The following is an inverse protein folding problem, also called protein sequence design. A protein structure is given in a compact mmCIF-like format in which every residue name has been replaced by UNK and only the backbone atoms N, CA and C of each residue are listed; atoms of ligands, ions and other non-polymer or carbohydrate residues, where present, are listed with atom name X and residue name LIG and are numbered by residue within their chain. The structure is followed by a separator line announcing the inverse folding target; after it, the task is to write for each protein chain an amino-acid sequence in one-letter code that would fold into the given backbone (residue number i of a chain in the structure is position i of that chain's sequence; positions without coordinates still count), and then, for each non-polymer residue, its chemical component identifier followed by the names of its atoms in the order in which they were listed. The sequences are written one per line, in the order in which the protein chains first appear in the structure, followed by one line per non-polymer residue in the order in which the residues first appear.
data_IF_498321908279
#
_entry.id   IF_498321908279
#
_cell.length_a   1.000
_cell.length_b   1.000
_cell.length_c   1.000
_cell.angle_alpha   90.00
_cell.angle_beta   90.00
_cell.angle_gamma   90.00
#
_symmetry.space_group_name_H-M   'P 1'
#
loop_
_entity.id
_entity.type
_entity.pdbx_description
1 polymer ?
#
# COMPACT_ATOMS: atom_id res chain seq x y z
N UNK A 1 28.29 -17.63 28.02
CA UNK A 1 27.55 -17.06 26.90
C UNK A 1 28.11 -15.90 26.64
N UNK A 2 28.23 -14.95 25.52
CA UNK A 2 28.79 -13.96 24.56
C UNK A 2 28.05 -12.65 25.79
N UNK A 3 28.76 -11.96 26.20
CA UNK A 3 28.19 -10.88 27.06
C UNK A 3 28.05 -9.54 26.14
N UNK A 4 26.37 -10.20 25.36
CA UNK A 4 25.91 -8.84 24.61
C UNK A 4 25.69 -7.18 25.62
N UNK A 5 26.60 -6.53 24.78
CA UNK A 5 26.61 -4.84 25.23
C UNK A 5 25.61 -4.44 26.17
N UNK A 6 25.30 -3.87 26.96
CA UNK A 6 23.64 -3.31 27.22
C UNK A 6 23.22 -2.31 26.92
N UNK A 7 23.93 -1.36 26.16
CA UNK A 7 23.88 -0.43 25.33
C UNK A 7 23.94 -0.28 23.84
N UNK A 8 23.24 -0.90 23.37
CA UNK A 8 23.12 -1.23 22.02
C UNK A 8 21.84 -1.11 21.70
N UNK A 9 21.29 0.15 20.81
CA UNK A 9 19.88 -0.19 20.67
C UNK A 9 19.22 -1.38 19.70
N UNK A 10 19.87 -1.80 19.41
CA UNK A 10 19.16 -3.30 18.38
C UNK A 10 19.42 -4.71 19.63
N UNK A 11 18.96 -4.15 19.97
CA UNK A 11 18.72 -5.74 21.62
C UNK A 11 17.46 -6.04 21.32
N UNK A 12 17.38 -6.79 21.31
CA UNK A 12 16.39 -7.72 21.14
C UNK A 12 16.01 -8.81 22.26
N UNK A 13 15.28 -9.08 22.62
CA UNK A 13 14.08 -9.81 23.71
C UNK A 13 13.36 -11.20 23.13
N UNK A 14 14.02 -11.95 23.62
CA UNK A 14 12.74 -13.35 22.88
C UNK A 14 12.54 -14.71 23.99
N UNK A 15 10.93 -14.43 23.54
CA UNK A 15 10.58 -15.54 24.89
C UNK A 15 9.61 -16.45 23.41
N UNK A 16 9.77 -17.74 24.63
CA UNK A 16 9.44 -19.23 23.65
C UNK A 16 8.62 -20.07 24.27
N UNK A 17 7.94 -20.40 24.00
CA UNK A 17 7.48 -21.52 24.54
C UNK A 17 7.15 -22.78 23.46
N UNK A 18 7.60 -24.11 24.55
CA UNK A 18 7.95 -25.34 23.81
C UNK A 18 7.16 -26.32 23.71
N UNK A 19 6.23 -26.03 24.55
CA UNK A 19 5.07 -27.11 24.80
C UNK A 19 3.40 -26.36 25.08
N UNK A 20 2.63 -27.04 24.53
CA UNK A 20 1.05 -26.03 24.30
C UNK A 20 0.31 -26.04 25.73
N UNK A 21 1.22 -26.20 26.68
CA UNK A 21 0.40 -26.41 28.29
C UNK A 21 1.52 -25.12 28.97
N UNK A 22 2.77 -25.05 28.64
CA UNK A 22 3.45 -23.99 28.91
C UNK A 22 3.28 -22.64 28.58
N UNK A 23 3.41 -21.97 29.52
CA UNK A 23 3.22 -20.14 29.34
C UNK A 23 4.52 -19.45 28.47
N UNK A 24 4.59 -18.72 27.77
CA UNK A 24 5.50 -18.03 26.88
C UNK A 24 6.90 -17.49 27.91
N UNK A 25 7.72 -18.26 27.84
CA UNK A 25 9.16 -18.10 28.88
C UNK A 25 10.22 -17.21 28.08
N UNK A 26 10.82 -16.17 28.88
CA UNK A 26 11.65 -15.67 28.45
C UNK A 26 13.01 -16.13 28.76
N UNK A 27 13.80 -16.66 27.37
CA UNK A 27 14.65 -17.44 26.53
C UNK A 27 16.41 -16.94 27.05
N UNK A 28 15.80 -15.43 26.64
CA UNK A 28 17.34 -14.46 26.62
C UNK A 28 17.55 -13.51 25.69
N UNK A 29 18.15 -12.92 25.14
CA UNK A 29 18.60 -11.73 24.40
C UNK A 29 19.33 -11.99 23.08
N UNK A 30 18.89 -11.48 21.77
CA UNK A 30 20.37 -11.31 20.48
C UNK A 30 20.35 -9.40 20.15
N UNK A 31 21.40 -9.69 19.52
CA UNK A 31 21.70 -8.31 18.82
C UNK A 31 21.24 -8.86 17.38
N UNK A 32 20.06 -7.65 16.78
CA UNK A 32 20.27 -8.09 15.19
C UNK A 32 20.13 -6.97 14.64
N UNK A 33 21.08 -6.29 13.85
CA UNK A 33 21.23 -4.69 13.22
C UNK A 33 19.81 -4.67 12.26
N UNK A 34 18.67 -5.46 12.21
CA UNK A 34 17.72 -4.95 11.22
C UNK A 34 16.54 -5.70 12.05
N UNK A 35 14.99 -5.14 12.44
CA UNK A 35 14.31 -5.72 13.43
C UNK A 35 13.74 -6.98 12.53
N UNK A 36 13.71 -7.56 10.81
CA UNK A 36 13.33 -8.00 10.42
C UNK A 36 13.89 -9.60 10.21
N UNK A 37 15.09 -9.67 10.88
CA UNK A 37 16.26 -10.56 11.11
C UNK A 37 16.15 -11.26 12.46
N UNK A 38 15.84 -10.12 13.15
CA UNK A 38 15.72 -10.74 14.60
C UNK A 38 14.71 -12.20 15.25
N UNK A 39 13.80 -12.07 14.36
CA UNK A 39 12.81 -13.11 14.77
C UNK A 39 13.68 -14.71 14.22
N UNK A 40 14.51 -14.23 12.93
CA UNK A 40 15.16 -15.53 12.37
C UNK A 40 16.17 -16.12 13.23
N UNK A 41 16.99 -15.06 13.60
CA UNK A 41 18.14 -15.07 14.45
C UNK A 41 17.84 -15.81 15.63
N UNK A 42 16.48 -15.48 16.31
CA UNK A 42 16.36 -15.98 17.58
C UNK A 42 15.54 -17.68 17.28
N UNK A 43 14.74 -17.44 16.55
CA UNK A 43 14.40 -18.96 15.79
C UNK A 43 15.84 -20.24 15.81
N UNK A 44 17.03 -19.75 14.88
CA UNK A 44 17.78 -20.51 15.06
C UNK A 44 19.11 -20.56 16.47
N UNK A 45 18.75 -19.58 16.90
CA UNK A 45 19.62 -19.74 18.39
C UNK A 45 18.93 -20.67 19.62
N UNK A 46 17.39 -20.58 19.51
CA UNK A 46 16.78 -20.81 20.91
C UNK A 46 15.64 -21.98 20.25
N UNK A 47 15.45 -21.87 18.96
CA UNK A 47 14.46 -23.44 18.35
C UNK A 47 15.75 -24.55 17.90
N UNK A 48 16.49 -24.82 18.44
CA UNK A 48 17.63 -26.06 17.75
C UNK A 48 17.60 -26.90 18.83
N UNK A 49 16.75 -27.16 19.80
CA UNK A 49 16.61 -27.94 20.83
C UNK A 49 15.43 -29.04 21.10
N UNK A 50 14.75 -27.72 21.61
CA UNK A 50 13.05 -28.20 21.77
C UNK A 50 12.14 -27.91 20.24
N UNK A 51 11.18 -28.35 19.89
CA UNK A 51 10.05 -27.72 19.57
C UNK A 51 9.57 -26.70 20.11
N UNK A 52 9.46 -25.23 19.43
CA UNK A 52 9.16 -24.51 19.69
C UNK A 52 7.88 -23.98 19.01
N UNK A 53 6.77 -24.15 19.90
CA UNK A 53 5.06 -24.18 19.27
C UNK A 53 4.72 -22.43 19.07
N UNK A 54 5.55 -21.33 20.12
CA UNK A 54 5.24 -19.56 19.92
C UNK A 54 6.67 -19.36 20.18
N UNK A 55 7.16 -18.34 19.59
CA UNK A 55 8.60 -17.67 19.98
C UNK A 55 8.02 -16.14 19.28
N UNK A 56 8.33 -15.16 20.63
CA UNK A 56 7.93 -13.87 20.19
C UNK A 56 9.51 -13.13 20.41
N UNK A 57 9.54 -12.50 19.82
CA UNK A 57 11.02 -11.05 19.70
C UNK A 57 10.78 -10.08 19.94
N UNK A 58 11.34 -9.32 20.52
CA UNK A 58 10.57 -7.69 20.48
C UNK A 58 12.13 -6.82 20.78
N UNK A 59 11.63 -5.75 20.42
CA UNK A 59 13.11 -4.70 20.92
C UNK A 59 13.13 -4.28 22.35
N UNK A 60 13.98 -4.69 22.90
CA UNK A 60 14.39 -4.04 24.43
C UNK A 60 13.85 -2.55 24.78
N UNK A 61 14.12 -1.78 23.67
CA UNK A 61 14.09 -0.34 23.76
C UNK A 61 12.06 0.30 23.76
N UNK A 62 11.61 -1.02 23.28
CA UNK A 62 9.82 -0.80 23.10
C UNK A 62 9.27 -1.66 24.47
N UNK A 63 9.80 -2.74 25.46
CA UNK A 63 9.98 -2.52 26.50
C UNK A 63 9.38 -1.69 27.51
N UNK A 64 7.83 -1.84 28.17
CA UNK A 64 8.29 -1.03 29.65
C UNK A 64 8.91 -1.12 30.70
N UNK A 65 9.79 -1.10 31.23
CA UNK A 65 10.81 -1.91 32.34
C UNK A 65 10.36 -1.28 33.66
N UNK A 66 9.75 -1.43 34.99
CA UNK A 66 9.46 -1.17 35.96
C UNK A 66 11.36 -0.58 36.83
N UNK A 67 11.36 0.23 37.20
CA UNK A 67 12.78 0.84 37.97
C UNK A 67 12.60 0.01 39.52
N UNK A 68 14.05 0.10 39.85
CA UNK A 68 14.44 -0.25 41.29
C UNK A 68 13.20 0.34 42.25
N UNK A 69 13.30 1.98 42.22
CA UNK A 69 12.12 2.60 42.92
C UNK A 69 10.46 1.97 42.87
N UNK A 70 10.27 1.34 41.38
CA UNK A 70 9.01 0.88 41.80
C UNK A 70 8.61 -0.28 42.55
N UNK A 71 9.55 -1.26 42.85
CA UNK A 71 9.83 -2.24 43.66
C UNK A 71 8.11 -2.26 44.84
N UNK A 72 8.12 -1.15 45.60
CA UNK A 72 6.99 -1.29 46.42
C UNK A 72 5.79 -0.80 45.88
N UNK A 73 6.07 -0.46 44.48
CA UNK A 73 4.55 -0.50 43.89
C UNK A 73 4.30 -1.75 43.38
N UNK A 74 5.22 -2.63 42.88
CA UNK A 74 4.74 -3.95 42.16
C UNK A 74 4.57 -4.93 43.56
N UNK A 75 4.80 -4.42 44.95
CA UNK A 75 4.77 -5.76 46.07
C UNK A 75 3.30 -5.96 46.28
N UNK A 76 2.58 -7.19 45.94
CA UNK A 76 1.14 -7.64 46.21
C UNK A 76 0.74 -6.94 47.62
N UNK A 77 -0.21 -6.13 47.73
CA UNK A 77 -0.31 -5.94 49.64
C UNK A 77 -1.53 -7.14 49.99
N UNK A 78 -1.90 -8.12 48.54
CA UNK A 78 -2.71 -8.65 49.60
C UNK A 78 -2.46 -10.05 48.57
N UNK A 79 -2.45 -11.48 48.21
CA UNK A 79 -2.67 -12.64 47.85
C UNK A 79 -4.04 -13.17 46.68
N UNK A 80 -4.51 -11.64 46.60
CA UNK A 80 -5.77 -11.49 45.49
C UNK A 80 -5.46 -12.43 44.03
N UNK A 81 -5.88 -13.14 43.49
CA UNK A 81 -5.56 -13.37 42.39
C UNK A 81 -6.16 -11.91 41.34
N UNK A 82 -4.76 -12.36 40.36
CA UNK A 82 -4.87 -11.17 39.34
C UNK A 82 -6.60 -10.90 38.74
N UNK A 83 -7.23 -9.85 38.13
CA UNK A 83 -8.50 -10.27 37.47
C UNK A 83 -8.47 -10.52 36.47
N UNK A 84 -9.13 -10.95 35.81
CA UNK A 84 -8.94 -11.71 34.60
C UNK A 84 -9.97 -10.26 33.92
N UNK A 85 -9.31 -9.72 32.72
CA UNK A 85 -10.41 -9.05 31.64
C UNK A 85 -11.26 -9.43 31.48
N UNK A 86 -12.92 -9.60 32.06
CA UNK A 86 -13.92 -10.02 31.05
C UNK A 86 -13.56 -9.02 29.59
N UNK A 87 -14.08 -9.36 28.14
CA UNK A 87 -14.18 -8.57 27.14
C UNK A 87 -14.41 -7.06 27.58
N UNK A 88 -14.10 -6.35 26.95
CA UNK A 88 -14.17 -5.14 27.20
C UNK A 88 -15.45 -4.43 26.92
N UNK A 89 -16.52 -4.45 28.01
CA UNK A 89 -17.88 -4.28 27.76
C UNK A 89 -17.71 -2.85 28.95
N UNK A 90 -18.40 -1.76 28.56
CA UNK A 90 -18.41 -0.31 28.92
C UNK A 90 -17.18 0.36 28.91
N UNK A 91 -17.06 1.52 28.15
CA UNK A 91 -15.89 2.74 28.26
C UNK A 91 -15.99 3.27 29.60
N UNK A 92 -14.61 3.09 30.66
CA UNK A 92 -14.93 4.01 31.51
C UNK A 92 -14.58 4.56 30.88
N UNK A 93 -15.09 5.60 32.07
CA UNK A 93 -15.09 7.43 31.69
C UNK A 93 -13.55 7.92 32.13
N UNK A 94 -13.73 8.45 31.08
CA UNK A 94 -12.80 9.36 30.45
C UNK A 94 -12.35 10.42 31.37
N UNK A 95 -10.78 10.29 31.53
CA UNK A 95 -10.31 11.13 32.79
C UNK A 95 -9.41 12.24 32.20
N UNK A 96 -9.86 13.04 31.68
CA UNK A 96 -9.22 14.27 30.73
C UNK A 96 -9.38 15.43 31.73
N UNK A 97 -9.24 15.30 32.89
CA UNK A 97 -9.28 16.52 34.08
C UNK A 97 -7.84 15.95 34.83
N UNK A 98 -6.63 16.16 34.42
CA UNK A 98 -5.29 16.15 35.16
C UNK A 98 -4.48 17.86 34.63
N UNK A 99 -4.00 18.43 35.09
CA UNK A 99 -3.72 19.61 34.58
C UNK A 99 -2.22 19.15 33.66
N UNK A 100 -2.02 19.61 32.89
CA UNK A 100 -0.90 19.73 31.47
C UNK A 100 0.10 20.73 32.40
N UNK A 101 1.31 20.29 32.60
CA UNK A 101 2.45 21.06 33.13
C UNK A 101 3.08 21.59 31.79
N UNK A 102 3.27 22.73 31.87
CA UNK A 102 3.98 23.41 30.60
C UNK A 102 5.87 23.14 30.37
N UNK A 103 6.60 23.45 29.10
CA UNK A 103 7.58 24.07 28.44
C UNK A 103 7.75 24.31 27.63
N UNK A 104 8.10 25.22 27.15
CA UNK A 104 8.18 26.22 25.68
C UNK A 104 10.00 25.49 25.03
N UNK A 105 9.60 25.55 23.68
CA UNK A 105 10.74 25.42 22.47
C UNK A 105 11.93 26.62 22.47
N UNK A 106 12.96 26.26 22.01
CA UNK A 106 14.18 26.76 20.78
C UNK A 106 15.79 26.35 21.08
N UNK A 107 15.89 25.92 20.30
CA UNK A 107 16.18 26.75 18.93
C UNK A 107 16.79 25.51 17.47
N UNK A 108 16.91 26.37 16.65
CA UNK A 108 17.67 25.62 15.18
C UNK A 108 19.37 25.69 15.68
N UNK A 109 19.83 24.82 14.57
CA UNK A 109 20.90 25.07 13.86
C UNK A 109 20.42 24.42 12.29
N UNK A 110 21.35 24.48 10.84
CA UNK A 110 21.40 24.10 9.87
C UNK A 110 22.95 24.08 10.02
N UNK A 111 23.18 24.04 8.34
CA UNK A 111 24.36 23.70 7.77
C UNK A 111 24.95 22.08 7.58
N UNK A 112 25.56 21.81 6.12
CA UNK A 112 25.53 22.39 4.79
C UNK A 112 26.15 21.21 3.76
N UNK A 113 25.67 21.70 2.33
CA UNK A 113 26.18 20.99 1.48
C UNK A 113 27.91 20.97 1.50
N UNK A 114 28.49 19.97 0.61
CA UNK A 114 29.36 20.32 -0.30
C UNK A 114 29.73 19.08 -0.69
N UNK A 115 30.72 18.38 -1.96
CA UNK A 115 30.44 18.02 -3.18
C UNK A 115 31.04 16.41 -3.62
N UNK A 116 30.20 15.47 -4.07
CA UNK A 116 31.39 14.95 -4.75
C UNK A 116 30.45 14.58 -6.19
N UNK A 117 31.22 14.86 -7.05
CA UNK A 117 30.71 14.43 -8.95
C UNK A 117 30.66 12.99 -9.15
N UNK A 118 29.74 12.73 -9.65
CA UNK A 118 29.30 11.38 -10.61
C UNK A 118 27.94 12.48 -11.67
N UNK A 119 28.80 12.79 -13.18
CA UNK A 119 27.96 13.03 -13.80
C UNK A 119 27.19 11.76 -13.82
N UNK A 120 25.87 12.25 -14.36
CA UNK A 120 25.02 10.68 -15.04
C UNK A 120 23.98 11.34 -15.79
N UNK A 121 23.98 10.04 -16.20
CA UNK A 121 22.98 10.19 -18.30
C UNK A 121 21.07 10.73 -17.82
N UNK A 122 20.96 11.69 -17.32
CA UNK A 122 19.72 11.84 -16.78
C UNK A 122 18.53 12.38 -17.52
N UNK A 123 18.25 12.61 -19.31
CA UNK A 123 18.24 12.76 -19.90
C UNK A 123 17.09 12.37 -21.14
N UNK A 124 17.58 10.57 -20.58
CA UNK A 124 17.32 10.15 -21.93
C UNK A 124 15.71 8.95 -21.96
N UNK A 125 15.69 8.98 -20.19
CA UNK A 125 14.47 7.81 -19.73
C UNK A 125 12.95 8.12 -20.08
N UNK A 126 12.83 9.48 -20.36
CA UNK A 126 11.77 9.97 -20.77
C UNK A 126 11.75 10.15 -22.25
N UNK A 127 12.30 10.46 -23.19
CA UNK A 127 12.46 10.11 -24.59
C UNK A 127 12.58 8.81 -25.62
N UNK A 128 12.64 7.89 -24.36
CA UNK A 128 12.03 6.43 -25.51
C UNK A 128 10.97 6.10 -25.80
N UNK A 129 10.21 6.96 -26.43
CA UNK A 129 9.29 6.69 -27.24
C UNK A 129 9.81 6.46 -29.11
N UNK A 130 9.66 4.89 -29.15
CA UNK A 130 9.72 4.70 -30.86
C UNK A 130 9.17 5.75 -31.66
N UNK A 131 10.41 6.60 -32.18
CA UNK A 131 9.97 7.72 -33.36
C UNK A 131 9.36 6.38 -34.59
N UNK A 132 8.01 6.18 -34.14
CA UNK A 132 7.13 5.18 -35.59
C UNK A 132 6.73 6.26 -36.26
N UNK A 133 7.57 6.29 -37.36
CA UNK A 133 7.18 7.39 -38.19
C UNK A 133 5.88 7.30 -39.21
N UNK A 134 4.95 8.08 -39.31
CA UNK A 134 3.83 8.28 -40.15
C UNK A 134 3.20 7.64 -40.20
N UNK A 135 1.84 7.40 -39.06
CA UNK A 135 1.00 6.96 -39.04
C UNK A 135 0.22 7.20 -37.55
N UNK A 136 -0.33 8.50 -37.43
CA UNK A 136 -0.68 8.53 -35.90
C UNK A 136 -2.57 8.02 -35.93
N UNK A 137 -2.62 7.11 -35.86
CA UNK A 137 -3.83 6.74 -35.06
C UNK A 137 -4.22 7.91 -33.86
N UNK A 138 -5.48 7.47 -33.06
CA UNK A 138 -5.46 7.74 -31.99
C UNK A 138 -4.44 7.34 -30.95
N UNK A 139 -3.64 8.15 -30.30
CA UNK A 139 -2.70 7.77 -29.43
C UNK A 139 -3.98 7.78 -27.89
N UNK A 140 -2.90 6.80 -27.14
CA UNK A 140 -3.73 6.76 -25.71
C UNK A 140 -3.46 8.07 -24.97
N UNK A 141 -4.63 8.45 -24.04
CA UNK A 141 -4.39 9.40 -23.25
C UNK A 141 -3.99 9.34 -22.17
N UNK A 142 -2.64 10.47 -21.49
CA UNK A 142 -2.11 10.61 -20.43
C UNK A 142 -2.86 9.86 -19.22
N UNK A 143 -3.80 9.90 -19.13
CA UNK A 143 -4.30 9.32 -18.15
C UNK A 143 -4.66 7.48 -17.84
N UNK A 144 -4.27 7.34 -18.85
CA UNK A 144 -3.56 5.66 -18.92
C UNK A 144 -2.62 5.40 -18.53
N UNK A 145 -1.41 6.24 -18.72
CA UNK A 145 -0.06 6.64 -18.19
C UNK A 145 -0.19 6.72 -16.36
N UNK A 146 -1.16 7.30 -16.50
CA UNK A 146 -1.24 7.33 -15.08
C UNK A 146 -1.93 6.52 -14.11
N UNK A 147 -2.84 5.93 -14.66
CA UNK A 147 -3.75 4.70 -14.22
C UNK A 147 -2.57 3.51 -14.14
N UNK A 148 -1.95 3.27 -15.29
CA UNK A 148 -0.67 2.27 -15.25
C UNK A 148 0.36 2.68 -13.92
N UNK A 149 0.71 3.59 -13.36
CA UNK A 149 1.16 3.61 -11.87
C UNK A 149 0.61 3.68 -10.84
N UNK A 150 -0.88 3.43 -11.03
CA UNK A 150 -2.09 3.08 -10.23
C UNK A 150 -1.81 1.59 -9.68
N UNK A 151 -2.20 1.00 -11.35
CA UNK A 151 -2.10 0.06 -10.72
C UNK A 151 -0.86 -1.14 -10.70
N UNK A 152 -0.05 -0.58 -10.96
CA UNK A 152 1.28 -1.08 -10.52
C UNK A 152 1.93 -0.87 -9.12
N UNK A 153 0.99 0.21 -8.42
CA UNK A 153 1.19 0.60 -6.98
C UNK A 153 0.27 -0.81 -6.52
N UNK A 154 -0.93 -0.77 -6.75
CA UNK A 154 -1.60 -1.70 -6.33
C UNK A 154 -1.45 -2.83 -6.43
N UNK A 155 -0.96 -3.99 -7.33
CA UNK A 155 -0.24 -4.72 -7.67
C UNK A 155 0.71 -4.99 -6.39
N UNK A 156 1.34 -4.35 -6.03
CA UNK A 156 2.35 -4.33 -5.36
C UNK A 156 1.97 -4.39 -3.92
N UNK A 157 1.40 -3.71 -3.27
CA UNK A 157 0.63 -3.87 -2.12
C UNK A 157 -0.18 -5.18 -2.10
N UNK A 158 -1.05 -5.45 -2.73
CA UNK A 158 -1.69 -7.03 -2.97
C UNK A 158 -0.99 -7.97 -2.55
N UNK A 159 0.45 -8.04 -3.41
CA UNK A 159 1.92 -8.80 -3.44
C UNK A 159 2.16 -8.54 -1.97
N UNK A 160 2.12 -7.37 -1.01
CA UNK A 160 2.99 -7.84 -0.11
C UNK A 160 2.07 -7.91 1.30
N UNK A 161 0.21 -8.64 0.82
CA UNK A 161 -0.35 -8.91 2.18
C UNK A 161 -0.72 -10.44 1.76
N UNK A 162 -0.56 -10.89 0.81
CA UNK A 162 -0.51 -12.16 -0.02
C UNK A 162 -0.83 -13.22 1.41
N UNK A 163 0.17 -13.04 2.52
CA UNK A 163 0.26 -13.97 3.37
C UNK A 163 -0.45 -13.49 4.56
N UNK A 164 -0.76 -12.50 4.65
CA UNK A 164 -1.63 -11.77 5.89
C UNK A 164 -3.12 -12.53 5.80
N UNK A 165 -3.65 -13.17 4.73
CA UNK A 165 -4.95 -13.87 5.05
C UNK A 165 -5.23 -14.57 5.82
N UNK A 166 -6.43 -14.92 6.40
CA UNK A 166 -6.91 -16.26 7.03
C UNK A 166 -7.20 -17.40 5.49
N UNK A 167 -8.13 -16.52 4.96
CA UNK A 167 -8.25 -17.50 4.27
C UNK A 167 -7.62 -18.10 2.90
N UNK A 168 -7.19 -19.09 2.28
CA UNK A 168 -6.76 -19.67 1.37
C UNK A 168 -7.15 -18.86 -0.07
N UNK A 169 -8.46 -19.24 0.02
CA UNK A 169 -9.24 -18.71 -1.47
C UNK A 169 -9.09 -16.86 -1.34
N UNK A 170 -8.53 -16.20 -0.41
CA UNK A 170 -8.97 -14.65 -0.52
C UNK A 170 -7.51 -14.87 -0.79
N UNK A 171 -6.30 -15.03 -0.06
CA UNK A 171 -4.83 -15.32 -0.73
C UNK A 171 -4.77 -15.22 -1.85
N UNK A 172 -5.52 -16.42 -2.75
CA UNK A 172 -5.35 -16.75 -3.99
C UNK A 172 -5.97 -15.90 -4.95
N UNK A 173 -7.25 -15.22 -4.62
CA UNK A 173 -7.83 -14.14 -5.22
C UNK A 173 -7.02 -13.06 -5.77
N UNK A 174 -6.58 -12.24 -4.54
CA UNK A 174 -6.15 -11.30 -4.05
C UNK A 174 -4.35 -11.13 -4.75
N UNK A 175 -3.41 -12.33 -4.58
CA UNK A 175 -2.22 -12.73 -5.17
C UNK A 175 -2.83 -12.80 -6.78
N UNK A 176 -3.86 -13.03 -7.51
CA UNK A 176 -4.29 -13.20 -8.89
C UNK A 176 -4.32 -11.80 -9.32
N UNK A 177 -5.55 -11.01 -9.06
CA UNK A 177 -5.54 -9.25 -8.57
C UNK A 177 -4.43 -8.83 -9.02
N UNK A 178 -3.64 -8.85 -8.22
CA UNK A 178 -2.20 -8.37 -7.97
C UNK A 178 -1.59 -8.84 -8.90
N UNK A 179 -1.16 -10.16 -9.60
CA UNK A 179 -0.42 -10.20 -10.33
C UNK A 179 -0.99 -9.27 -12.26
N UNK A 180 -2.25 -9.57 -12.32
CA UNK A 180 -2.54 -8.71 -13.03
C UNK A 180 -2.99 -7.40 -13.47
N UNK A 181 -3.09 -6.71 -12.05
CA UNK A 181 -2.57 -5.48 -12.05
C UNK A 181 -1.32 -4.94 -12.55
N UNK A 182 -0.29 -5.56 -11.88
CA UNK A 182 1.25 -5.52 -12.76
C UNK A 182 1.47 -5.76 -14.19
N UNK A 183 0.47 -6.30 -14.77
CA UNK A 183 0.81 -7.29 -15.88
C UNK A 183 -0.16 -5.77 -16.65
N UNK A 184 -1.43 -5.86 -16.47
CA UNK A 184 -2.06 -4.93 -16.67
C UNK A 184 -1.36 -3.00 -16.67
N UNK A 185 -0.50 -2.53 -15.63
CA UNK A 185 0.64 -1.78 -15.93
C UNK A 185 1.36 -1.75 -17.39
N UNK A 186 2.18 -2.78 -17.60
CA UNK A 186 2.80 -2.94 -18.44
C UNK A 186 2.22 -2.98 -19.72
N UNK A 187 1.08 -3.77 -19.84
CA UNK A 187 0.46 -3.69 -21.16
C UNK A 187 0.12 -2.15 -21.49
N UNK A 188 -0.37 -1.48 -20.87
CA UNK A 188 -1.00 -0.18 -20.62
C UNK A 188 0.35 0.98 -21.36
N UNK A 189 1.54 0.53 -21.09
CA UNK A 189 3.13 1.09 -21.35
C UNK A 189 2.92 0.80 -23.05
N UNK A 190 2.95 -0.33 -23.51
CA UNK A 190 3.72 -1.06 -24.63
C UNK A 190 2.10 -0.77 -25.53
N UNK A 191 0.67 -0.35 -25.30
CA UNK A 191 -0.11 0.80 -26.27
C UNK A 191 0.78 1.86 -26.10
N UNK A 192 1.13 2.47 -25.48
CA UNK A 192 1.26 3.66 -25.28
C UNK A 192 2.70 3.86 -26.39
N UNK A 193 3.14 3.13 -26.86
CA UNK A 193 4.64 3.04 -27.96
C UNK A 193 5.91 2.38 -26.90
N UNK A 194 5.76 2.62 -25.57
CA UNK A 194 7.07 2.19 -24.91
C UNK A 194 7.54 0.60 -25.53
N UNK A 195 8.78 0.55 -25.75
CA UNK A 195 9.39 -0.97 -25.60
C UNK A 195 10.08 -1.52 -24.64
N UNK A 196 9.84 -3.09 -24.56
CA UNK A 196 10.14 -3.45 -22.88
C UNK A 196 10.91 -2.70 -21.79
N UNK A 197 12.24 -2.47 -22.19
CA UNK A 197 13.56 -1.71 -21.67
C UNK A 197 12.54 -0.30 -20.89
N UNK A 198 12.19 0.37 -21.71
CA UNK A 198 11.13 1.59 -21.41
C UNK A 198 10.37 1.23 -20.36
N UNK A 199 9.02 0.42 -20.55
CA UNK A 199 8.70 -0.18 -19.58
C UNK A 199 9.65 -0.36 -18.02
N UNK A 200 10.47 -1.35 -18.31
CA UNK A 200 11.27 -1.48 -16.75
C UNK A 200 11.78 0.08 -16.25
N UNK A 201 12.06 0.68 -17.50
CA UNK A 201 12.87 2.12 -16.74
C UNK A 201 11.69 2.74 -16.36
N UNK A 202 10.61 2.65 -17.03
CA UNK A 202 9.31 3.65 -16.37
C UNK A 202 9.43 3.19 -14.89
N UNK A 203 8.89 2.19 -14.17
CA UNK A 203 8.59 1.27 -12.74
C UNK A 203 9.65 1.26 -12.29
N UNK A 204 10.95 1.26 -12.74
CA UNK A 204 12.23 0.82 -11.66
C UNK A 204 12.98 1.96 -11.48
N UNK A 205 13.26 3.15 -12.60
CA UNK A 205 14.13 3.91 -12.35
C UNK A 205 13.87 5.15 -12.52
N UNK A 206 12.47 5.82 -12.66
CA UNK A 206 11.53 6.88 -12.16
C UNK A 206 12.08 7.23 -10.98
N UNK A 207 12.63 8.67 -10.79
CA UNK A 207 12.47 9.06 -9.54
C UNK A 207 11.00 9.21 -9.44
N UNK A 208 11.15 9.42 -7.80
CA UNK A 208 9.39 9.83 -7.46
C UNK A 208 8.83 10.83 -7.35
N UNK A 209 9.43 12.03 -7.83
CA UNK A 209 8.83 12.93 -8.39
C UNK A 209 8.70 12.96 -9.88
N UNK A 210 8.59 11.82 -10.41
CA UNK A 210 7.72 11.37 -11.65
C UNK A 210 6.82 10.71 -11.64
N UNK A 211 6.58 10.05 -10.95
CA UNK A 211 5.17 9.13 -10.03
C UNK A 211 3.95 10.13 -10.09
N UNK A 212 3.10 9.38 -10.47
CA UNK A 212 1.53 9.96 -10.91
C UNK A 212 0.49 9.40 -10.41
N UNK A 213 0.41 8.87 -8.78
CA UNK A 213 -0.49 8.13 -8.01
C UNK A 213 -1.47 9.08 -7.23
N UNK A 214 -2.47 7.83 -7.78
CA UNK A 214 -3.94 8.78 -6.55
C UNK A 214 -3.84 9.16 -5.33
N UNK A 215 -4.06 9.63 -4.65
CA UNK A 215 -4.30 9.87 -3.68
C UNK A 215 -4.81 9.01 -2.88
N UNK A 216 -6.07 8.25 -3.85
CA UNK A 216 -7.00 7.27 -3.10
C UNK A 216 -5.93 6.40 -2.61
N UNK A 217 -4.98 5.78 -3.23
CA UNK A 217 -4.08 4.88 -3.19
C UNK A 217 -2.86 4.90 -2.32
N UNK A 218 -2.49 6.28 -2.24
CA UNK A 218 -1.40 6.72 -1.20
C UNK A 218 -1.97 6.38 0.20
N UNK A 219 -3.50 6.17 0.45
CA UNK A 219 -4.09 6.23 1.92
C UNK A 219 -4.89 4.76 1.95
N UNK A 220 -4.43 3.76 1.34
CA UNK A 220 -4.76 2.44 1.31
C UNK A 220 -3.56 1.60 2.14
N UNK A 221 -3.55 1.80 3.37
CA UNK A 221 -2.86 1.25 4.47
C UNK A 221 -3.58 -0.15 5.02
N UNK A 222 -4.66 -0.99 5.40
CA UNK A 222 -5.28 -1.48 6.05
C UNK A 222 -6.29 -2.14 5.03
N UNK A 223 -6.90 -3.52 5.54
CA UNK A 223 -7.76 -3.98 4.74
C UNK A 223 -8.74 -3.47 4.16
N UNK A 224 -9.84 -2.85 5.41
CA UNK A 224 -10.93 -1.87 4.64
C UNK A 224 -10.76 -1.28 3.31
N UNK A 225 -9.31 -0.47 3.57
CA UNK A 225 -9.07 0.40 2.66
C UNK A 225 -8.39 -0.08 1.74
N UNK A 226 -7.95 -0.81 1.36
CA UNK A 226 -7.46 -2.11 0.66
C UNK A 226 -8.73 -2.27 -0.32
N UNK A 227 -9.82 -2.99 0.29
CA UNK A 227 -10.93 -3.41 -0.44
C UNK A 227 -11.35 -2.19 -1.15
N UNK A 228 -11.94 -0.87 -0.89
CA UNK A 228 -12.40 -0.02 -1.21
C UNK A 228 -11.55 0.58 -2.31
N UNK A 229 -9.66 0.90 -1.75
CA UNK A 229 -9.35 1.35 -2.92
C UNK A 229 -8.93 0.46 -4.77
N UNK A 230 -9.13 -1.12 -4.12
CA UNK A 230 -9.46 -2.08 -5.07
C UNK A 230 -10.70 -2.25 -5.44
N UNK A 231 -12.05 -1.75 -5.13
CA UNK A 231 -12.89 -1.35 -5.77
C UNK A 231 -12.92 -0.08 -6.62
N UNK A 232 -12.27 1.12 -6.47
CA UNK A 232 -11.96 2.33 -6.90
C UNK A 232 -11.45 1.81 -8.00
N UNK A 233 -10.30 1.25 -7.96
CA UNK A 233 -9.37 1.51 -9.43
C UNK A 233 -9.71 0.59 -10.50
N UNK A 234 -10.05 -0.46 -10.03
CA UNK A 234 -10.98 -1.46 -10.83
C UNK A 234 -12.20 -0.75 -11.53
N UNK A 235 -12.98 0.26 -10.68
CA UNK A 235 -14.21 1.17 -11.15
C UNK A 235 -13.22 1.88 -12.41
N UNK A 236 -12.55 2.93 -12.00
CA UNK A 236 -11.96 3.64 -12.88
C UNK A 236 -11.39 3.07 -14.41
N UNK A 237 -10.42 2.36 -14.19
CA UNK A 237 -9.84 1.37 -15.35
C UNK A 237 -10.95 1.36 -16.41
N UNK A 238 -12.10 0.37 -15.32
CA UNK A 238 -13.27 -0.15 -16.70
C UNK A 238 -13.76 1.31 -17.13
N UNK A 239 -14.10 2.36 -16.29
CA UNK A 239 -14.70 3.19 -16.90
C UNK A 239 -14.11 4.09 -18.07
N UNK A 240 -12.53 4.28 -17.84
CA UNK A 240 -11.49 4.36 -19.13
C UNK A 240 -11.33 3.72 -20.35
N UNK A 241 -11.50 2.31 -19.91
CA UNK A 241 -11.96 1.10 -20.84
C UNK A 241 -13.07 1.92 -22.07
N UNK A 242 -14.53 1.31 -21.57
CA UNK A 242 -15.34 1.65 -21.72
C UNK A 242 -15.42 3.06 -22.72
N UNK A 243 -14.92 4.25 -22.25
CA UNK A 243 -14.69 5.41 -23.11
C UNK A 243 -13.16 4.95 -24.18
N UNK A 244 -12.67 4.67 -23.83
CA UNK A 244 -11.44 4.19 -24.93
C UNK A 244 -12.21 3.30 -25.88
N UNK A 245 -12.80 2.30 -25.98
CA UNK A 245 -13.90 1.10 -26.63
C UNK A 245 -14.85 2.06 -27.61
N UNK A 246 -15.62 3.26 -26.50
CA UNK A 246 -16.52 3.84 -27.42
C UNK A 246 -15.95 4.60 -28.31
N UNK A 247 -14.80 5.13 -28.71
CA UNK A 247 -13.79 6.10 -29.11
C UNK A 247 -13.82 5.24 -30.83
N UNK A 248 -13.78 4.05 -31.21
CA UNK A 248 -13.32 3.28 -31.80
C UNK A 248 -12.13 3.59 -31.67
N UNK A 249 -11.35 2.34 -30.93
CA UNK A 249 -9.78 2.72 -31.01
C UNK A 249 -9.32 2.09 -31.95
N UNK A 250 -7.90 2.11 -32.88
CA UNK A 250 -7.24 0.84 -33.78
C UNK A 250 -7.26 -0.28 -33.12
N UNK A 251 -6.87 -1.00 -34.73
CA UNK A 251 -7.14 -2.69 -34.69
C UNK A 251 -6.37 -2.90 -33.59
N UNK A 252 -5.09 -1.98 -33.44
CA UNK A 252 -4.13 -2.90 -32.30
C UNK A 252 -4.11 -2.51 -30.78
N UNK A 253 -5.37 -1.58 -30.62
CA UNK A 253 -5.94 -1.37 -29.10
C UNK A 253 -7.25 -1.73 -28.62
N UNK A 254 -7.67 -2.33 -29.77
CA UNK A 254 -8.99 -2.68 -28.95
C UNK A 254 -9.07 -4.39 -28.52
N UNK A 255 -8.29 -5.37 -28.94
CA UNK A 255 -8.05 -6.43 -27.91
C UNK A 255 -7.81 -6.39 -26.90
N UNK A 256 -6.41 -5.75 -26.58
CA UNK A 256 -5.48 -5.52 -25.12
C UNK A 256 -6.54 -4.72 -24.38
N UNK A 257 -7.03 -3.70 -25.04
CA UNK A 257 -8.02 -3.10 -23.90
C UNK A 257 -9.78 -3.48 -23.61
N UNK A 258 -10.07 -4.05 -24.41
CA UNK A 258 -11.06 -5.17 -23.87
C UNK A 258 -10.95 -6.59 -23.46
N UNK A 259 -9.45 -7.04 -23.25
CA UNK A 259 -9.36 -7.59 -22.52
C UNK A 259 -8.69 -7.33 -21.02
N UNK A 260 -8.36 -5.75 -21.02
CA UNK A 260 -7.99 -5.14 -19.86
C UNK A 260 -9.52 -4.97 -18.90
N UNK A 261 -10.55 -4.22 -19.55
CA UNK A 261 -11.90 -4.34 -19.46
C UNK A 261 -12.04 -5.54 -18.90
N UNK A 262 -12.13 -6.61 -19.66
CA UNK A 262 -13.10 -7.62 -18.76
C UNK A 262 -12.40 -8.32 -17.75
N UNK A 263 -10.96 -8.10 -17.99
CA UNK A 263 -10.24 -9.27 -16.34
C UNK A 263 -10.42 -7.91 -15.46
N UNK A 264 -10.50 -6.88 -15.36
CA UNK A 264 -11.26 -5.62 -14.28
C UNK A 264 -12.64 -5.95 -13.87
N UNK A 265 -13.53 -6.18 -14.87
CA UNK A 265 -14.83 -6.53 -14.10
C UNK A 265 -14.94 -7.79 -13.41
N UNK A 266 -13.70 -8.45 -13.75
CA UNK A 266 -13.89 -10.16 -12.61
C UNK A 266 -13.29 -9.26 -11.54
N UNK A 267 -12.01 -8.15 -11.21
CA UNK A 267 -11.68 -7.55 -10.26
C UNK A 267 -12.86 -6.86 -9.28
N UNK A 268 -14.01 -6.04 -10.26
CA UNK A 268 -14.73 -5.09 -9.92
C UNK A 268 -15.58 -6.27 -9.04
N UNK A 269 -16.27 -7.32 -9.03
CA UNK A 269 -17.34 -8.33 -8.99
C UNK A 269 -16.54 -8.78 -7.65
N UNK A 270 -15.28 -9.06 -7.50
CA UNK A 270 -14.46 -9.79 -6.28
C UNK A 270 -14.72 -8.67 -5.24
N UNK A 271 -13.85 -7.36 -5.83
CA UNK A 271 -14.22 -6.24 -4.67
C UNK A 271 -15.32 -6.01 -4.36
N UNK A 272 -16.50 -5.74 -4.92
CA UNK A 272 -17.65 -5.88 -4.29
C UNK A 272 -18.50 -6.60 -3.77
N UNK A 273 -18.05 -8.27 -3.84
CA UNK A 273 -18.75 -8.96 -2.23
C UNK A 273 -18.27 -8.96 -1.05
N UNK A 274 -16.71 -8.39 -1.30
CA UNK A 274 -15.60 -7.94 -0.17
C UNK A 274 -16.38 -6.99 1.17
N UNK A 275 -16.56 -5.82 -0.04
CA UNK A 275 -17.08 -4.13 -0.07
C UNK A 275 -18.56 -5.09 1.01
N UNK A 276 -19.33 -6.01 0.25
CA UNK A 276 -20.50 -6.28 0.43
C UNK A 276 -20.45 -6.55 2.36
N UNK A 277 -20.00 -7.74 1.98
CA UNK A 277 -19.32 -8.38 3.78
C UNK A 277 -19.22 -7.51 4.82
N UNK A 278 -18.31 -6.42 4.22
CA UNK A 278 -18.03 -5.19 5.48
C UNK A 278 -18.80 -4.68 5.51
N UNK A 279 -19.93 -4.08 4.70
CA UNK A 279 -21.22 -3.63 4.97
C UNK A 279 -22.21 -4.11 5.72
N UNK A 280 -22.28 -5.76 5.94
CA UNK A 280 -23.49 -6.19 6.08
C UNK A 280 -23.31 -6.69 7.72
N UNK A 281 -22.03 -7.11 8.11
CA UNK A 281 -21.65 -7.20 9.40
C UNK A 281 -21.85 -5.77 10.30
N UNK A 282 -22.26 -6.13 11.56
CA UNK A 282 -22.56 -4.60 12.40
C UNK A 282 -21.43 -4.01 13.00
N UNK A 283 -20.50 -4.91 12.78
CA UNK A 283 -19.15 -5.06 13.89
C UNK A 283 -18.02 -4.02 12.53
N UNK A 284 -18.45 -4.37 11.69
CA UNK A 284 -17.20 -3.55 10.44
C UNK A 284 -18.26 -2.49 9.48
N UNK A 285 -19.60 -2.32 9.74
CA UNK A 285 -20.21 -1.35 8.97
C UNK A 285 -19.89 0.00 8.83
N UNK A 286 -19.77 0.15 9.88
CA UNK A 286 -19.62 1.81 10.48
C UNK A 286 -18.29 2.49 10.06
N UNK A 287 -17.70 1.75 10.50
CA UNK A 287 -16.21 1.57 9.94
C UNK A 287 -15.82 1.24 8.40
N UNK A 288 -16.31 0.54 8.20
CA UNK A 288 -15.94 0.11 6.65
C UNK A 288 -16.54 1.55 5.45
N UNK A 289 -18.18 2.23 5.83
CA UNK A 289 -18.66 3.27 5.19
C UNK A 289 -17.45 4.30 5.74
N UNK A 290 -17.05 4.63 6.65
CA UNK A 290 -16.08 5.49 6.83
C UNK A 290 -15.06 5.60 6.07
N UNK A 291 -14.21 4.63 5.88
CA UNK A 291 -12.99 4.27 5.05
C UNK A 291 -13.10 4.49 3.48
N UNK A 292 -14.36 3.66 2.91
CA UNK A 292 -14.85 4.00 1.45
C UNK A 292 -15.30 5.62 1.05
N UNK A 293 -16.09 6.02 1.83
CA UNK A 293 -16.04 7.44 2.14
C UNK A 293 -14.81 8.54 1.99
N UNK A 294 -13.53 8.28 2.63
CA UNK A 294 -12.61 8.90 2.72
C UNK A 294 -12.01 8.53 0.95
N UNK A 295 -11.59 7.20 0.60
CA UNK A 295 -11.10 6.74 -0.49
C UNK A 295 -11.58 7.28 -1.28
N UNK A 296 -13.26 7.25 -1.74
CA UNK A 296 -13.31 7.96 -2.43
C UNK A 296 -13.13 9.07 -2.97
N UNK A 297 -13.98 9.87 -1.94
CA UNK A 297 -13.37 11.37 -1.65
C UNK A 297 -11.39 11.71 -2.09
N UNK A 298 -10.93 10.60 -1.76
CA UNK A 298 -9.26 11.12 -2.73
C UNK A 298 -9.32 10.99 -3.81
N UNK A 299 -10.27 9.76 -4.17
CA UNK A 299 -9.96 9.44 -5.79
C UNK A 299 -10.95 10.35 -6.74
N UNK A 300 -10.96 11.54 -6.43
CA UNK A 300 -11.28 12.55 -7.36
C UNK A 300 -10.17 12.90 -8.21
N UNK A 301 -9.00 12.72 -8.37
CA UNK A 301 -8.06 12.62 -8.83
C UNK A 301 -7.80 11.55 -9.95
N UNK A 302 -8.47 10.64 -10.32
CA UNK A 302 -7.92 9.52 -10.90
C UNK A 302 -8.44 10.08 -12.70
N UNK A 303 -9.65 10.80 -12.62
CA UNK A 303 -9.96 11.44 -13.67
C UNK A 303 -9.07 13.04 -14.00
N UNK A 304 -8.22 13.36 -12.96
CA UNK A 304 -7.92 14.67 -12.87
C UNK A 304 -6.78 14.84 -14.20
N UNK A 305 -6.66 16.27 -14.58
CA UNK A 305 -5.55 16.84 -15.68
C UNK A 305 -4.35 16.46 -15.01
N UNK A 306 -3.20 15.98 -15.69
CA UNK A 306 -2.18 15.18 -15.49
C UNK A 306 -1.01 16.28 -15.23
N UNK A 307 0.07 16.85 -14.95
CA UNK A 307 0.34 17.84 -14.43
C UNK A 307 2.17 18.12 -15.31
N UNK A 308 2.59 16.79 -16.00
CA UNK A 308 3.40 16.30 -16.83
C UNK A 308 2.95 15.84 -18.32
N UNK A 309 2.87 16.91 -19.25
CA UNK A 309 1.94 16.01 -20.47
C UNK A 309 3.12 15.48 -21.05
N UNK A 310 2.68 14.37 -22.28
CA UNK A 310 3.24 14.01 -23.10
C UNK A 310 1.99 14.31 -24.05
N UNK A 311 1.58 15.28 -24.79
CA UNK A 311 0.79 16.19 -25.56
C UNK A 311 0.37 14.90 -26.42
N UNK A 312 -1.12 14.77 -26.70
CA UNK A 312 -2.09 14.40 -27.33
C UNK A 312 -2.45 12.78 -27.39
N UNK A 313 -3.50 12.68 -26.61
CA UNK A 313 -4.55 11.62 -27.06
C UNK A 313 -5.96 12.21 -26.75
N UNK A 314 -7.25 12.71 -27.37
CA UNK A 314 -8.41 13.15 -27.28
C UNK A 314 -9.37 11.85 -26.71
N UNK A 315 -9.12 11.96 -25.08
CA UNK A 315 -10.09 11.28 -24.63
C UNK A 315 -10.53 12.26 -23.08
N UNK A 316 -11.91 12.05 -22.75
CA UNK A 316 -12.55 13.15 -21.62
C UNK A 316 -11.83 13.07 -20.40
N UNK A 317 -11.04 14.57 -20.18
CA UNK A 317 -10.67 14.98 -19.09
C UNK A 317 -11.64 15.79 -18.73
N UNK A 318 -12.88 15.59 -18.49
CA UNK A 318 -14.14 15.99 -18.40
C UNK A 318 -14.90 15.32 -17.58
N UNK A 319 -15.86 16.52 -17.34
CA UNK A 319 -17.06 15.90 -16.05
C UNK A 319 -17.80 14.30 -16.34
N UNK A 320 -18.06 13.54 -17.29
CA UNK A 320 -18.55 12.57 -17.95
C UNK A 320 -18.20 11.15 -17.19
N UNK A 321 -16.64 11.14 -17.44
CA UNK A 321 -16.04 9.74 -16.87
C UNK A 321 -15.92 9.70 -14.64
N UNK A 322 -16.00 10.52 -14.77
CA UNK A 322 -16.57 11.00 -13.07
C UNK A 322 -17.69 10.71 -12.89
N UNK A 323 -18.73 11.32 -13.62
CA UNK A 323 -20.09 10.86 -13.30
C UNK A 323 -20.23 9.28 -13.33
N UNK A 324 -19.59 8.66 -14.66
CA UNK A 324 -19.69 7.03 -14.62
C UNK A 324 -19.45 6.56 -13.76
N UNK A 325 -18.04 7.09 -12.72
CA UNK A 325 -17.67 6.34 -12.08
C UNK A 325 -18.09 6.61 -10.72
N UNK A 326 -18.72 7.99 -10.43
CA UNK A 326 -19.88 8.12 -9.42
C UNK A 326 -21.06 6.68 -9.58
N UNK A 327 -21.60 6.97 -10.39
CA UNK A 327 -22.51 5.71 -10.52
C UNK A 327 -22.67 4.59 -10.81
N UNK A 328 -21.17 4.13 -11.34
CA UNK A 328 -20.94 2.66 -11.05
C UNK A 328 -20.56 2.60 -9.47
N UNK A 329 -20.19 3.69 -8.89
CA UNK A 329 -19.64 3.26 -7.58
C UNK A 329 -20.84 3.23 -6.58
N UNK A 330 -21.66 4.05 -6.61
CA UNK A 330 -23.11 4.09 -6.22
C UNK A 330 -24.27 2.57 -6.49
N UNK A 331 -23.73 1.79 -7.68
CA UNK A 331 -24.71 0.48 -7.63
C UNK A 331 -23.65 -0.39 -7.48
N UNK A 332 -22.53 -0.50 -7.20
CA UNK A 332 -21.86 -1.59 -6.18
C UNK A 332 -22.34 -2.01 -5.17
N UNK A 333 -22.56 -0.92 -4.16
CA UNK A 333 -22.67 -0.94 -2.59
C UNK A 333 -24.33 -0.17 -2.66
N UNK A 334 -25.30 -1.15 -2.44
CA UNK A 334 -27.02 -0.38 -2.42
C UNK A 334 -26.62 -0.50 -0.99
N UNK A 335 -26.86 0.50 -0.37
CA UNK A 335 -27.39 0.84 0.95
C UNK A 335 -28.44 2.21 1.36
N UNK A 336 -29.81 1.84 1.81
CA UNK A 336 -31.11 2.46 2.17
C UNK A 336 -30.89 3.95 2.17
N UNK A 337 -30.93 4.32 0.23
CA UNK A 337 -30.78 5.87 -0.01
C UNK A 337 -29.61 6.41 0.38
N UNK A 338 -28.49 6.34 0.82
CA UNK A 338 -27.58 7.29 1.25
C UNK A 338 -26.17 6.84 0.35
N UNK A 339 -26.04 7.98 -0.43
CA UNK A 339 -24.67 7.47 -1.29
C UNK A 339 -23.54 7.17 -0.28
N UNK A 340 -22.72 6.41 -0.88
CA UNK A 340 -22.06 5.83 -0.11
C UNK A 340 -20.72 6.55 -0.88
N UNK A 341 -20.27 6.96 -1.66
CA UNK A 341 -18.82 7.67 -2.50
C UNK A 341 -19.29 8.97 -2.13
N UNK A 342 -18.12 9.28 -1.78
CA UNK A 342 -17.57 11.32 -1.95
C UNK A 342 -16.88 11.33 -2.84
N UNK A 343 -16.75 10.87 -4.30
CA UNK A 343 -16.21 11.03 -5.45
C UNK A 343 -16.58 12.59 -5.38
N UNK A 344 -16.23 13.86 -5.53
CA UNK A 344 -16.37 14.88 -5.70
C UNK A 344 -16.68 14.89 -7.40
N UNK A 345 -17.70 15.78 -7.57
CA UNK A 345 -18.38 15.87 -9.04
C UNK A 345 -17.86 16.64 -9.97
N UNK A 346 -16.71 17.12 -9.80
CA UNK A 346 -15.44 17.75 -10.83
C UNK A 346 -13.73 17.24 -10.81
N UNK A 347 -13.32 16.67 -11.77
CA UNK A 347 -12.04 15.90 -11.80
C UNK A 347 -11.17 16.84 -11.03
N UNK A 348 -10.31 16.72 -10.13
CA UNK A 348 -9.34 17.12 -9.14
C UNK A 348 -8.25 16.95 -9.87
N UNK A 349 -6.93 17.82 -9.93
CA UNK A 349 -5.81 17.91 -10.63
C UNK A 349 -4.68 16.88 -10.11
N UNK A 350 -4.07 16.14 -10.49
CA UNK A 350 -3.40 14.77 -10.34
C UNK A 350 -2.13 15.28 -9.33
N UNK A 351 -1.79 15.22 -8.35
CA UNK A 351 -0.68 15.83 -8.07
C UNK A 351 0.75 14.72 -8.10
N UNK A 352 1.76 15.28 -8.28
CA UNK A 352 2.94 14.25 -9.06
C UNK A 352 3.83 14.70 -7.47
N UNK A 353 4.44 13.26 -7.71
CA UNK A 353 5.18 12.93 -6.67
C UNK A 353 5.16 13.27 -4.83
N UNK A 354 3.79 12.76 -5.24
CA UNK A 354 3.17 12.80 -3.79
C UNK A 354 3.02 11.18 -2.80
N UNK A 355 3.23 10.21 -3.65
CA UNK A 355 3.67 8.90 -3.07
C UNK A 355 4.16 8.86 -2.02
N UNK A 356 3.22 9.00 -0.83
CA UNK A 356 3.51 9.20 0.60
C UNK A 356 4.67 7.40 0.50
N UNK A 357 4.47 7.34 1.84
CA UNK A 357 5.63 6.33 2.56
C UNK A 357 5.21 5.06 1.42
N UNK A 358 4.12 4.68 1.15
CA UNK A 358 3.77 3.85 0.52
C UNK A 358 4.19 3.92 -0.85
N UNK A 359 4.24 4.59 -1.47
CA UNK A 359 4.92 4.62 -2.96
C UNK A 359 6.20 4.35 -2.71
N UNK A 360 7.09 4.86 -1.96
CA UNK A 360 8.08 5.04 -1.27
C UNK A 360 9.12 3.81 -0.98
N UNK A 361 7.87 2.69 -0.32
CA UNK A 361 8.02 1.23 0.34
C UNK A 361 7.78 0.12 -1.10
N UNK A 362 6.71 0.73 -2.17
CA UNK A 362 6.66 0.02 -2.85
C UNK A 362 8.16 0.04 -4.38
N UNK A 363 7.99 1.16 -4.08
CA UNK A 363 9.55 1.07 -5.17
C UNK A 363 11.34 0.59 -4.55
N UNK A 364 11.20 0.91 -3.55
CA UNK A 364 12.33 0.41 -2.12
C UNK A 364 12.20 -1.21 -2.71
N UNK A 365 11.17 -1.77 -2.33
CA UNK A 365 10.99 -3.44 -2.67
C UNK A 365 11.18 -3.84 -3.88
N UNK A 366 10.60 -3.42 -4.73
CA UNK A 366 11.16 -3.35 -6.20
C UNK A 366 12.19 -3.49 -7.35
N UNK A 367 13.09 -2.53 -6.38
CA UNK A 367 14.05 -1.74 -7.05
C UNK A 367 15.39 -3.01 -6.56
N UNK A 368 15.59 -3.09 -5.19
CA UNK A 368 15.98 -3.79 -4.41
C UNK A 368 16.07 -5.76 -4.89
N UNK A 369 14.64 -5.94 -5.42
CA UNK A 369 14.61 -7.33 -5.77
C UNK A 369 15.27 -7.10 -7.43
N UNK A 370 15.08 -6.22 -7.70
CA UNK A 370 15.80 -6.16 -9.19
C UNK A 370 17.57 -6.00 -9.00
N UNK A 371 17.99 -5.34 -8.57
CA UNK A 371 19.59 -5.09 -7.87
C UNK A 371 20.05 -6.52 -7.96
N UNK A 372 19.41 -7.35 -6.94
CA UNK A 372 19.44 -8.40 -6.30
C UNK A 372 19.90 -9.59 -8.18
N UNK A 373 19.24 -9.05 -8.67
CA UNK A 373 19.59 -10.22 -10.71
C UNK A 373 21.06 -9.43 -10.89
N UNK A 374 21.70 -10.22 -11.94
CA UNK A 374 22.40 -10.28 -12.90
C UNK A 374 22.69 -9.62 -13.33
N UNK A 375 23.46 -8.14 -13.64
CA UNK A 375 23.48 -7.47 -14.81
C UNK A 375 23.53 -8.07 -16.28
N UNK A 376 21.95 -7.05 -16.74
CA UNK A 376 21.22 -7.89 -18.26
C UNK A 376 20.39 -9.00 -18.38
N UNK A 377 19.70 -9.11 -16.91
CA UNK A 377 18.67 -9.66 -16.78
C UNK A 377 16.82 -8.80 -17.42
N UNK A 378 17.13 -7.83 -16.81
CA UNK A 378 16.37 -6.41 -16.97
C UNK A 378 17.29 -5.54 -18.15
N UNK A 379 16.59 -5.51 -19.08
CA UNK A 379 17.61 -4.94 -20.33
C UNK A 379 16.76 -3.64 -20.58
#
# INVERSE_FOLDING_TARGET
MPKVPTDDPNIYEVFAQSGQSTGLNHVGSLVSPRPEFAWHLAKETYGRRDDLVNLWVTRRADLIVSEPADRGLLAAKTRMPHRQPGFPTARRRDRSSAPVASADPQADRAVADDPAGHRRPDDEATTARRDLGAARGPELSDLWLALADDLFVLGNRLGAHITDYIDLEEALAVGSIGQEAVAHAGTILLLCGFDQAAVDAWFFDRRHEQWQVSRALERVLDWPSLVAGGLLIAAAVTVLADETLGLEPGAAHLPPIAAIRQEQQVHLEHWRRLAQALTTWPETAAEFGLVHARVTEYGGDLFGAVPQGIASGALPTGPAPVAQLHERLAALIEQDGVPTSRLPASPQQRAVGRGGSALAESLNRGRSVRDGYAAGVFR
#
